data_IF_935096252750
#
_entry.id   IF_935096252750
#
_cell.length_a   1.000
_cell.length_b   1.000
_cell.length_c   1.000
_cell.angle_alpha   90.00
_cell.angle_beta   90.00
_cell.angle_gamma   90.00
#
_symmetry.space_group_name_H-M   'P 1'
#
loop_
_entity.id
_entity.type
_entity.pdbx_description
1 polymer ?
#
# COMPACT_ATOMS: atom_id res chain seq x y z
N UNK A 1 -21.88 9.41 -18.25
CA UNK A 1 -20.65 8.50 -18.48
C UNK A 1 -19.34 9.59 -17.93
N UNK A 2 -18.61 9.45 -16.36
CA UNK A 2 -17.60 10.51 -16.06
C UNK A 2 -16.40 9.93 -16.14
N UNK A 3 -15.73 10.34 -16.23
CA UNK A 3 -14.70 10.25 -16.16
C UNK A 3 -13.86 10.79 -14.25
N UNK A 4 -13.29 9.18 -13.56
CA UNK A 4 -13.03 9.25 -11.95
C UNK A 4 -11.71 9.02 -12.15
N UNK A 5 -11.16 10.04 -11.83
CA UNK A 5 -9.21 10.16 -11.81
C UNK A 5 -8.71 9.21 -10.47
N UNK A 6 -8.17 8.11 -10.55
CA UNK A 6 -7.19 6.90 -9.43
C UNK A 6 -5.87 7.73 -8.82
N UNK A 7 -5.47 8.66 -8.08
CA UNK A 7 -4.07 8.46 -8.07
C UNK A 7 -3.03 7.29 -7.92
N UNK A 8 -1.99 7.42 -8.80
CA UNK A 8 -1.09 6.11 -9.07
C UNK A 8 -0.13 6.11 -8.12
N UNK A 9 -0.41 6.12 -6.37
CA UNK A 9 -0.20 6.15 -5.31
C UNK A 9 -0.82 5.86 -3.62
N UNK A 10 -0.46 5.45 -2.77
CA UNK A 10 -0.49 5.52 -1.87
C UNK A 10 -1.54 3.69 -1.65
N UNK A 11 -2.97 4.15 -1.26
CA UNK A 11 -3.41 2.75 -1.32
C UNK A 11 -3.85 1.90 -2.81
N UNK A 12 -3.33 2.08 -3.61
CA UNK A 12 -3.54 2.02 -5.23
C UNK A 12 -2.78 0.96 -5.55
N UNK A 13 -2.10 0.26 -4.92
CA UNK A 13 -1.14 -0.82 -5.19
C UNK A 13 -1.79 -2.05 -4.43
N UNK A 14 -2.82 -1.97 -3.12
CA UNK A 14 -3.33 -3.07 -2.86
C UNK A 14 -5.19 -2.91 -3.35
N UNK A 15 -5.55 -1.90 -3.58
CA UNK A 15 -6.97 -1.44 -3.97
C UNK A 15 -7.30 -1.28 -5.52
N UNK A 16 -6.85 -1.00 -6.19
CA UNK A 16 -6.25 -0.48 -7.53
C UNK A 16 -7.42 -1.72 -8.74
N UNK A 17 -7.33 -2.52 -8.58
CA UNK A 17 -8.12 -3.79 -9.12
C UNK A 17 -9.83 -3.82 -8.49
N UNK A 18 -9.99 -3.72 -7.47
CA UNK A 18 -11.28 -3.50 -6.82
C UNK A 18 -12.00 -2.17 -7.14
N UNK A 19 -11.45 -1.14 -7.08
CA UNK A 19 -11.76 0.29 -7.68
C UNK A 19 -11.97 0.59 -8.97
N UNK A 20 -11.11 0.46 -9.99
CA UNK A 20 -10.88 0.17 -11.59
C UNK A 20 -12.54 -0.82 -11.78
N UNK A 21 -12.06 -1.85 -11.69
CA UNK A 21 -13.49 -2.91 -11.95
C UNK A 21 -14.87 -2.05 -11.05
N UNK A 22 -15.10 -1.42 -10.20
CA UNK A 22 -16.24 -0.84 -9.92
C UNK A 22 -16.50 0.56 -10.48
N UNK A 23 -15.77 1.25 -11.06
CA UNK A 23 -16.55 2.09 -11.61
C UNK A 23 -16.38 1.72 -12.81
N UNK A 24 -15.48 1.14 -13.63
CA UNK A 24 -15.96 0.38 -15.18
C UNK A 24 -17.28 -0.20 -15.10
N UNK A 25 -17.32 -0.90 -14.09
CA UNK A 25 -18.90 -1.90 -14.14
C UNK A 25 -20.26 -0.55 -13.77
N UNK A 26 -20.12 0.45 -13.03
CA UNK A 26 -21.12 1.64 -13.47
C UNK A 26 -21.43 2.21 -14.56
N UNK A 27 -20.19 1.96 -15.60
CA UNK A 27 -20.59 2.96 -16.77
C UNK A 27 -19.38 4.05 -16.85
N UNK A 28 -18.40 4.35 -16.04
CA UNK A 28 -17.41 5.25 -15.90
C UNK A 28 -16.14 4.89 -16.38
N UNK A 29 -15.48 6.02 -16.86
CA UNK A 29 -14.34 6.02 -17.49
C UNK A 29 -13.18 6.02 -16.02
N UNK A 30 -12.51 5.37 -16.13
CA UNK A 30 -10.92 5.13 -15.00
C UNK A 30 -9.93 5.83 -15.76
N UNK A 31 -9.49 7.35 -15.18
CA UNK A 31 -8.10 7.78 -15.52
C UNK A 31 -7.35 7.50 -14.44
N UNK A 32 -6.22 6.89 -14.33
CA UNK A 32 -5.39 6.65 -13.71
C UNK A 32 -4.30 7.57 -14.07
N UNK A 33 -3.60 8.68 -13.04
CA UNK A 33 -2.28 9.50 -13.11
C UNK A 33 -0.86 8.47 -13.95
N UNK A 34 -0.36 9.31 -14.36
CA UNK A 34 1.29 8.15 -15.19
C UNK A 34 2.18 7.82 -13.74
N UNK A 35 2.45 6.69 -13.88
CA UNK A 35 3.50 6.52 -12.94
C UNK A 35 4.48 8.03 -12.20
N UNK A 36 4.74 7.73 -11.08
CA UNK A 36 5.53 8.62 -10.32
C UNK A 36 6.89 9.09 -11.30
N UNK A 37 6.64 10.63 -11.42
CA UNK A 37 8.33 11.31 -11.90
C UNK A 37 8.50 11.83 -11.16
N UNK A 38 9.76 12.70 -11.25
CA UNK A 38 10.43 14.47 -11.15
C UNK A 38 9.46 15.09 -11.12
N UNK A 39 8.51 14.97 -12.01
CA UNK A 39 7.58 16.74 -12.17
C UNK A 39 6.88 16.50 -11.20
N UNK A 40 5.84 15.16 -11.19
CA UNK A 40 4.95 14.55 -10.13
C UNK A 40 5.19 15.18 -8.63
N UNK A 41 6.98 14.62 -8.50
CA UNK A 41 7.05 14.92 -7.20
C UNK A 41 7.44 16.40 -6.85
N UNK A 42 8.16 17.35 -7.77
CA UNK A 42 8.07 18.87 -7.56
C UNK A 42 6.57 19.72 -7.45
N UNK A 43 6.00 18.69 -8.33
CA UNK A 43 4.71 19.64 -7.95
C UNK A 43 3.82 19.30 -7.09
N UNK A 44 4.14 18.36 -6.35
CA UNK A 44 3.66 18.05 -4.97
C UNK A 44 4.17 18.74 -3.86
N UNK A 45 5.95 19.42 -3.96
CA UNK A 45 6.03 19.43 -2.87
C UNK A 45 5.90 21.45 -2.66
N UNK A 46 5.67 21.74 -4.11
CA UNK A 46 4.88 23.17 -4.27
C UNK A 46 3.71 23.26 -3.66
N UNK A 47 2.83 22.10 -3.69
CA UNK A 47 1.39 21.94 -3.28
C UNK A 47 1.15 21.57 -2.08
N UNK A 48 2.16 21.32 -0.85
CA UNK A 48 2.29 20.65 0.85
C UNK A 48 2.73 21.90 1.68
N UNK A 49 2.75 21.66 2.53
CA UNK A 49 3.74 21.72 3.70
C UNK A 49 4.91 20.82 3.78
N UNK A 50 6.08 21.56 4.10
CA UNK A 50 7.30 21.12 4.25
C UNK A 50 7.32 19.58 5.14
N UNK A 51 6.63 19.90 5.75
CA UNK A 51 6.90 18.11 7.06
C UNK A 51 5.64 17.44 6.69
N UNK A 52 4.86 17.28 5.19
CA UNK A 52 4.45 16.44 4.88
C UNK A 52 5.45 15.49 4.12
N UNK A 53 5.22 13.61 4.63
CA UNK A 53 6.22 12.60 4.32
C UNK A 53 5.84 12.68 2.79
N UNK A 54 7.15 12.43 2.25
CA UNK A 54 6.99 12.19 0.80
C UNK A 54 6.18 11.56 -0.27
N UNK A 55 5.32 10.44 0.50
CA UNK A 55 4.15 9.52 -0.13
C UNK A 55 3.30 10.78 -0.18
N UNK A 56 2.97 11.74 0.90
CA UNK A 56 1.55 12.41 0.81
C UNK A 56 2.21 13.99 -0.07
N UNK A 57 3.09 14.09 -0.63
CA UNK A 57 3.44 15.41 -1.49
C UNK A 57 3.23 14.53 -2.90
N UNK A 58 3.95 13.50 -2.82
CA UNK A 58 3.23 12.68 -4.17
C UNK A 58 2.01 12.31 -4.59
N UNK A 59 1.59 12.66 -3.57
CA UNK A 59 -0.20 11.70 -3.77
C UNK A 59 -0.78 13.49 -4.27
N UNK A 60 -0.35 14.39 -3.51
CA UNK A 60 -0.81 15.92 -4.04
C UNK A 60 -0.27 16.27 -5.89
N UNK A 61 1.01 16.00 -6.02
CA UNK A 61 1.46 15.41 -7.58
C UNK A 61 0.55 15.03 -8.11
N UNK A 62 0.05 13.94 -7.89
CA UNK A 62 -0.84 12.94 -8.95
C UNK A 62 -2.15 13.57 -8.81
N UNK A 63 -2.64 14.01 -7.93
CA UNK A 63 -3.84 14.90 -7.80
C UNK A 63 -3.61 15.94 -8.76
N UNK A 64 -2.59 16.84 -8.40
CA UNK A 64 -2.63 18.11 -9.71
C UNK A 64 -2.30 17.62 -11.01
N UNK A 65 -1.52 16.66 -11.10
CA UNK A 65 -1.91 16.05 -12.33
C UNK A 65 -3.14 15.37 -13.34
N UNK A 66 -4.22 14.97 -12.50
CA UNK A 66 -5.67 14.47 -12.89
C UNK A 66 -6.81 15.94 -12.78
N UNK A 67 -6.37 16.52 -12.23
CA UNK A 67 -7.47 18.21 -12.22
C UNK A 67 -8.05 18.44 -13.56
N UNK A 68 -7.19 18.36 -15.19
CA UNK A 68 -7.74 18.95 -16.23
C UNK A 68 -8.21 17.51 -17.14
N UNK A 69 -7.92 16.54 -16.16
CA UNK A 69 -8.34 15.48 -16.79
C UNK A 69 -9.94 14.60 -16.67
N UNK A 70 -10.25 14.93 -15.15
CA UNK A 70 -11.43 14.07 -14.79
C UNK A 70 -12.03 14.75 -14.58
N UNK A 71 -14.11 14.30 -13.96
CA UNK A 71 -14.72 14.97 -13.88
C UNK A 71 -14.74 14.79 -12.05
N UNK A 72 -14.16 13.92 -11.62
CA UNK A 72 -14.41 13.49 -9.97
C UNK A 72 -12.79 12.80 -9.98
N UNK A 73 -12.05 13.43 -8.56
CA UNK A 73 -11.42 12.32 -7.93
C UNK A 73 -11.35 11.92 -7.38
N UNK A 74 -10.89 10.41 -6.82
CA UNK A 74 -11.43 9.14 -5.94
C UNK A 74 -10.22 9.35 -5.20
N UNK A 75 -10.70 9.94 -3.89
CA UNK A 75 -9.72 9.82 -2.76
C UNK A 75 -10.62 9.37 -1.50
N UNK A 76 -10.71 8.17 -1.24
CA UNK A 76 -11.81 7.64 -0.02
C UNK A 76 -10.66 8.03 0.84
N UNK A 77 -11.82 8.16 2.16
CA UNK A 77 -11.50 8.31 3.59
C UNK A 77 -11.27 7.00 3.93
N UNK A 78 -9.85 6.59 4.26
CA UNK A 78 -9.57 5.51 4.48
C UNK A 78 -8.97 5.10 5.96
N UNK A 79 -10.25 4.93 6.98
CA UNK A 79 -9.86 4.87 8.07
C UNK A 79 -9.40 2.92 8.96
N UNK A 80 -10.32 2.45 8.57
CA UNK A 80 -10.07 1.04 8.62
C UNK A 80 -10.07 0.09 7.76
N UNK A 81 -9.57 -1.31 7.51
CA UNK A 81 -10.44 -2.22 6.04
C UNK A 81 -10.43 -3.25 6.98
N UNK A 82 -10.09 -3.77 8.16
CA UNK A 82 -10.34 -4.53 8.89
C UNK A 82 -10.31 -4.59 10.26
N UNK A 83 -10.60 -5.43 11.03
CA UNK A 83 -10.67 -5.41 12.78
C UNK A 83 -9.63 -6.19 13.15
N UNK A 84 -8.67 -5.75 13.96
CA UNK A 84 -7.60 -6.55 14.67
C UNK A 84 -7.29 -4.71 14.84
N UNK A 85 -6.40 -5.49 16.27
CA UNK A 85 -5.19 -4.67 17.00
C UNK A 85 -6.06 -5.34 18.64
N UNK A 86 -5.52 -4.56 19.61
CA UNK A 86 -5.62 -4.79 21.02
C UNK A 86 -6.93 -4.70 20.77
N UNK A 87 -7.91 -3.87 20.91
CA UNK A 87 -9.04 -3.70 21.19
C UNK A 87 -10.47 -3.65 19.64
N UNK A 88 -9.49 -3.95 18.76
CA UNK A 88 -10.39 -3.64 17.30
C UNK A 88 -10.20 -2.42 16.80
N UNK A 89 -8.88 -2.05 17.12
CA UNK A 89 -8.60 -0.15 16.52
C UNK A 89 -7.77 0.20 15.86
N UNK A 90 -7.17 -0.65 14.82
CA UNK A 90 -6.09 -0.58 14.08
C UNK A 90 -6.88 0.07 12.90
N UNK A 91 -6.30 1.04 12.80
CA UNK A 91 -6.48 2.35 11.52
C UNK A 91 -5.44 2.64 10.47
N UNK A 92 -5.69 3.16 9.73
CA UNK A 92 -4.88 4.04 8.65
C UNK A 92 -4.30 5.27 9.51
N UNK A 93 -2.74 5.50 9.53
CA UNK A 93 -2.32 6.88 9.45
C UNK A 93 -2.91 8.19 9.47
N UNK A 94 -3.19 9.03 10.44
CA UNK A 94 -3.48 10.17 10.31
C UNK A 94 -3.59 10.83 9.08
N UNK A 95 -2.61 10.82 8.23
CA UNK A 95 -2.82 11.64 6.82
C UNK A 95 -3.48 10.86 6.22
N UNK A 96 -3.57 9.77 6.22
CA UNK A 96 -4.76 9.16 5.64
C UNK A 96 -6.28 9.27 5.60
N UNK A 97 -6.40 9.47 7.08
CA UNK A 97 -7.54 9.91 7.85
C UNK A 97 -7.97 11.23 6.95
N UNK A 98 -7.14 12.22 6.92
CA UNK A 98 -7.14 13.35 6.85
C UNK A 98 -7.14 14.09 4.97
N UNK A 99 -6.47 12.73 4.42
CA UNK A 99 -6.09 13.31 2.75
C UNK A 99 -7.27 13.86 2.11
N UNK A 100 -8.71 13.39 1.96
CA UNK A 100 -9.30 14.24 1.36
C UNK A 100 -9.48 15.98 1.56
N UNK A 101 -9.82 15.80 2.75
CA UNK A 101 -9.53 17.16 3.52
C UNK A 101 -8.27 18.29 3.02
N UNK A 102 -7.14 17.40 3.13
CA UNK A 102 -6.12 17.83 2.92
C UNK A 102 -6.09 18.92 1.21
N UNK A 103 -6.37 17.81 0.38
CA UNK A 103 -6.36 18.18 -1.02
C UNK A 103 -7.43 18.92 -1.55
N UNK A 104 -9.13 19.05 -1.10
CA UNK A 104 -9.97 20.23 -0.93
C UNK A 104 -9.41 21.51 -0.35
N UNK A 105 -8.61 21.58 0.69
CA UNK A 105 -7.59 22.72 0.59
C UNK A 105 -7.04 23.32 0.24
N UNK A 106 -6.12 22.41 -0.27
CA UNK A 106 -4.92 22.67 -0.88
C UNK A 106 -5.52 23.19 -2.85
N UNK A 107 -6.02 22.41 -3.37
CA UNK A 107 -7.03 22.77 -4.52
C UNK A 107 -8.26 23.29 -4.83
N UNK A 108 -7.91 24.75 -4.67
CA UNK A 108 -9.38 25.60 -4.77
C UNK A 108 -9.76 24.93 -6.43
N UNK A 109 -10.79 24.93 -6.75
CA UNK A 109 -11.68 24.18 -7.96
C UNK A 109 -10.84 23.10 -8.49
N UNK A 110 -10.48 22.12 -7.46
CA UNK A 110 -10.47 21.25 -8.23
C UNK A 110 -11.72 20.51 -8.39
N UNK A 111 -11.92 19.50 -9.33
CA UNK A 111 -12.99 18.74 -9.54
C UNK A 111 -13.73 18.16 -8.39
N UNK A 112 -14.84 17.36 -8.27
CA UNK A 112 -15.81 17.02 -7.09
C UNK A 112 -14.80 15.95 -6.56
N UNK A 113 -14.49 15.97 -5.01
CA UNK A 113 -13.57 14.53 -4.67
C UNK A 113 -14.87 13.57 -3.94
N UNK A 114 -14.42 12.18 -4.49
CA UNK A 114 -15.31 10.99 -4.38
C UNK A 114 -14.46 10.76 -2.49
N UNK A 115 -14.92 11.32 -1.08
CA UNK A 115 -14.55 10.69 0.10
C UNK A 115 -14.71 9.82 0.65
N UNK A 116 -15.83 9.07 -0.01
CA UNK A 116 -16.62 8.01 0.92
C UNK A 116 -15.87 7.21 2.22
N UNK A 117 -16.36 7.41 3.52
CA UNK A 117 -15.87 6.60 4.17
C UNK A 117 -15.53 5.47 4.47
N UNK A 118 -14.32 4.90 4.66
CA UNK A 118 -14.31 3.35 4.48
C UNK A 118 -13.52 3.06 6.03
N UNK A 119 -14.64 2.12 6.75
CA UNK A 119 -14.58 2.19 8.09
C UNK A 119 -15.37 1.21 8.52
N UNK A 120 -14.01 -0.58 8.67
CA UNK A 120 -14.98 -1.68 8.44
C UNK A 120 -14.93 -1.75 10.65
N UNK A 121 -13.73 -1.06 11.09
CA UNK A 121 -13.82 -1.07 12.75
C UNK A 121 -15.13 -0.31 13.24
N UNK A 122 -15.93 0.43 12.52
CA UNK A 122 -17.03 1.57 13.32
C UNK A 122 -17.08 1.22 14.45
N UNK A 123 -16.53 2.26 15.20
CA UNK A 123 -17.25 2.55 16.73
C UNK A 123 -18.50 2.60 17.25
N UNK A 124 -19.59 2.04 16.53
CA UNK A 124 -20.72 1.96 16.72
C UNK A 124 -20.98 2.74 18.29
N UNK A 125 -21.24 4.32 18.45
CA UNK A 125 -21.90 4.78 19.13
C UNK A 125 -22.80 3.95 20.41
N UNK A 126 -22.01 3.39 21.40
CA UNK A 126 -22.63 2.44 22.03
C UNK A 126 -23.64 1.45 21.23
N UNK A 127 -24.27 0.17 21.43
CA UNK A 127 -25.20 -0.33 20.79
C UNK A 127 -26.59 0.05 21.57
N UNK A 128 -27.43 0.53 20.67
CA UNK A 128 -28.45 0.88 21.26
C UNK A 128 -29.54 -0.05 22.00
N UNK A 129 -29.62 -1.39 21.52
CA UNK A 129 -29.78 -2.34 21.85
C UNK A 129 -29.12 -3.58 21.82
N UNK A 130 -29.59 -4.70 22.27
CA UNK A 130 -28.32 -6.03 22.60
C UNK A 130 -28.61 -6.34 20.98
N UNK A 131 -29.58 -6.04 20.16
CA UNK A 131 -30.66 -6.95 19.08
C UNK A 131 -29.61 -6.53 18.01
N UNK A 132 -28.73 -5.08 18.09
CA UNK A 132 -27.61 -4.10 16.83
C UNK A 132 -26.71 -5.67 16.66
N UNK A 133 -26.68 -5.99 15.57
CA UNK A 133 -25.79 -7.04 15.23
C UNK A 133 -25.06 -6.46 14.58
N UNK A 134 -23.28 -6.57 14.84
CA UNK A 134 -22.37 -5.93 14.16
C UNK A 134 -22.05 -6.18 12.79
N UNK A 135 -22.57 -5.21 11.84
CA UNK A 135 -22.47 -5.55 10.23
C UNK A 135 -20.77 -6.20 9.95
N UNK A 136 -20.84 -6.91 8.83
CA UNK A 136 -19.82 -7.70 8.27
C UNK A 136 -18.93 -6.65 7.89
N UNK A 137 -17.74 -6.97 7.64
CA UNK A 137 -16.85 -6.12 7.07
C UNK A 137 -17.55 -6.04 5.15
N UNK A 138 -17.76 -6.95 4.70
CA UNK A 138 -18.32 -6.95 2.88
C UNK A 138 -19.50 -6.30 3.19
N UNK A 139 -21.05 -5.58 4.34
CA UNK A 139 -21.62 -5.12 4.12
C UNK A 139 -21.52 -4.19 4.39
N UNK A 140 -20.63 -3.45 5.24
CA UNK A 140 -19.52 -2.06 5.58
C UNK A 140 -19.22 -1.48 4.24
N UNK A 141 -17.84 -1.80 3.56
CA UNK A 141 -17.69 -2.08 2.10
C UNK A 141 -19.01 -1.73 0.88
N UNK A 142 -20.01 -2.97 0.91
CA UNK A 142 -21.01 -2.91 -0.03
C UNK A 142 -21.80 -1.35 0.18
N UNK A 143 -21.57 -0.89 1.38
CA UNK A 143 -22.35 0.48 2.05
C UNK A 143 -21.66 1.59 0.95
N UNK A 144 -20.30 1.78 1.78
CA UNK A 144 -19.47 2.29 0.96
C UNK A 144 -19.34 2.51 -0.72
N UNK A 145 -19.47 1.38 -1.54
CA UNK A 145 -20.11 1.57 -2.67
C UNK A 145 -21.16 1.93 -3.11
N UNK A 146 -22.12 1.34 -2.39
CA UNK A 146 -23.56 2.30 -2.83
C UNK A 146 -23.51 3.69 -2.69
N UNK A 147 -22.79 4.48 -1.38
CA UNK A 147 -22.77 5.84 -1.23
C UNK A 147 -21.78 6.29 -2.47
N UNK A 148 -20.75 5.60 -2.70
CA UNK A 148 -19.85 6.19 -4.20
C UNK A 148 -20.67 6.27 -5.65
N UNK A 149 -21.31 4.80 -5.77
CA UNK A 149 -22.34 5.03 -7.19
C UNK A 149 -23.06 6.07 -7.03
N UNK A 150 -24.08 6.22 -5.37
CA UNK A 150 -25.15 7.43 -5.83
C UNK A 150 -24.40 8.82 -5.91
N UNK A 151 -23.39 9.13 -5.46
CA UNK A 151 -22.33 10.56 -5.81
C UNK A 151 -22.09 10.29 -7.24
N UNK A 152 -22.44 9.35 -7.91
CA UNK A 152 -22.07 9.60 -9.77
C UNK A 152 -23.32 9.50 -10.03
N UNK A 153 -24.48 9.17 -9.97
CA UNK A 153 -25.58 9.63 -10.12
C UNK A 153 -26.09 8.39 -10.46
N UNK A 154 -25.73 6.82 -9.90
CA UNK A 154 -26.04 5.58 -10.17
C UNK A 154 -26.93 4.96 -9.46
N UNK A 155 -27.91 4.10 -9.82
CA UNK A 155 -29.03 3.50 -8.57
C UNK A 155 -28.09 2.57 -7.78
N UNK A 156 -28.61 2.13 -6.65
CA UNK A 156 -28.53 1.14 -5.49
C UNK A 156 -28.40 -0.12 -6.11
N UNK A 157 -29.18 -0.72 -7.29
CA UNK A 157 -28.74 -1.65 -8.05
C UNK A 157 -28.26 -1.98 -8.89
N UNK A 158 -27.11 -0.81 -9.53
CA UNK A 158 -26.29 -1.24 -10.15
C UNK A 158 -24.64 -1.05 -9.10
N UNK A 159 -25.03 0.28 -8.31
CA UNK A 159 -23.76 -0.30 -7.61
C UNK A 159 -23.52 -1.04 -6.69
N UNK A 160 -24.54 -2.16 -6.17
CA UNK A 160 -24.57 -3.83 -5.64
C UNK A 160 -23.43 -4.44 -6.79
N UNK A 161 -24.39 -4.46 -7.86
CA UNK A 161 -24.36 -5.09 -9.07
C UNK A 161 -22.56 -5.21 -9.01
N UNK A 162 -21.97 -4.00 -9.11
CA UNK A 162 -20.72 -3.39 -9.39
C UNK A 162 -19.92 -3.74 -8.56
N UNK A 163 -20.09 -3.67 -6.87
CA UNK A 163 -19.48 -4.24 -5.65
C UNK A 163 -19.23 -5.63 -6.25
N UNK A 164 -20.37 -6.72 -6.37
CA UNK A 164 -19.98 -8.04 -6.35
C UNK A 164 -19.05 -8.09 -7.72
N UNK A 165 -18.70 -7.83 -8.67
CA UNK A 165 -18.05 -7.75 -9.67
C UNK A 165 -16.53 -7.05 -8.74
N UNK A 166 -16.57 -6.12 -8.71
CA UNK A 166 -15.12 -5.58 -7.76
C UNK A 166 -14.53 -6.42 -6.68
N UNK A 167 -15.54 -6.76 -6.22
CA UNK A 167 -15.31 -7.93 -5.25
C UNK A 167 -14.43 -9.44 -5.61
N UNK A 168 -15.18 -9.63 -6.68
CA UNK A 168 -14.49 -11.38 -7.49
C UNK A 168 -12.92 -11.09 -7.50
N UNK A 169 -13.35 -9.57 -8.85
CA UNK A 169 -11.89 -8.99 -9.35
C UNK A 169 -10.87 -8.87 -7.92
N UNK A 170 -11.31 -8.45 -6.61
CA UNK A 170 -10.03 -8.44 -5.58
C UNK A 170 -9.81 -9.70 -5.26
N UNK A 171 -10.92 -10.72 -5.05
CA UNK A 171 -10.37 -12.01 -4.24
C UNK A 171 -9.59 -12.35 -5.34
N UNK A 172 -10.05 -12.53 -6.74
CA UNK A 172 -8.82 -13.00 -7.80
C UNK A 172 -7.30 -12.47 -7.40
N UNK A 173 -7.50 -10.96 -7.29
CA UNK A 173 -5.90 -10.43 -6.89
C UNK A 173 -5.27 -10.50 -5.65
N UNK A 174 -5.91 -11.04 -4.43
CA UNK A 174 -5.30 -11.62 -3.37
C UNK A 174 -5.00 -12.86 -3.62
N UNK A 175 -5.61 -13.64 -4.39
CA UNK A 175 -5.24 -15.37 -4.55
C UNK A 175 -3.94 -15.19 -5.13
N UNK A 176 -3.77 -14.16 -6.75
CA UNK A 176 -2.36 -14.08 -7.10
C UNK A 176 -1.38 -13.65 -6.07
N UNK A 177 -1.58 -12.31 -5.21
CA UNK A 177 -0.40 -12.29 -3.89
C UNK A 177 0.06 -13.48 -3.72
N UNK A 178 -0.89 -14.42 -3.06
CA UNK A 178 -0.86 -15.12 -2.11
C UNK A 178 -0.33 -16.44 -3.21
N UNK A 179 -0.17 -16.62 -4.55
CA UNK A 179 0.69 -17.21 -5.43
C UNK A 179 2.28 -17.04 -5.34
N UNK A 180 2.87 -15.74 -4.82
CA UNK A 180 3.61 -14.76 -4.66
C UNK A 180 4.05 -14.03 -5.64
N UNK A 181 3.08 -13.60 -6.67
CA UNK A 181 3.12 -12.41 -7.12
C UNK A 181 2.93 -11.05 -6.90
N UNK A 182 4.22 -10.09 -6.79
CA UNK A 182 4.11 -8.46 -6.08
C UNK A 182 2.67 -7.82 -6.83
N UNK A 183 2.44 -7.20 -5.68
CA UNK A 183 1.49 -6.82 -6.34
C UNK A 183 0.80 -5.70 -7.80
N UNK A 184 2.35 -4.86 -8.20
CA UNK A 184 2.18 -4.56 -9.57
C UNK A 184 2.32 -5.31 -10.84
N UNK A 185 2.70 -7.00 -10.37
CA UNK A 185 2.89 -8.18 -10.98
C UNK A 185 1.34 -8.53 -11.68
N UNK A 186 0.85 -8.75 -10.47
CA UNK A 186 -0.82 -8.70 -10.25
C UNK A 186 -2.02 -8.11 -10.79
N UNK A 187 -1.38 -7.04 -10.95
CA UNK A 187 -2.46 -5.79 -11.24
C UNK A 187 -2.11 -5.71 -12.76
N UNK A 188 -1.07 -6.09 -13.61
CA UNK A 188 -0.71 -6.83 -15.31
C UNK A 188 -1.25 -7.40 -15.48
N UNK A 189 -1.49 -8.76 -14.61
CA UNK A 189 -2.28 -9.84 -15.29
C UNK A 189 -3.58 -9.24 -14.94
N UNK A 190 -4.03 -8.93 -14.34
CA UNK A 190 -5.17 -8.59 -14.28
C UNK A 190 -5.53 -7.42 -15.44
N UNK A 191 -5.11 -6.65 -15.35
CA UNK A 191 -5.33 -6.01 -16.50
C UNK A 191 -4.22 -5.82 -17.90
N UNK A 192 -4.01 -6.45 -18.47
CA UNK A 192 -2.43 -6.64 -19.65
C UNK A 192 -1.99 -5.35 -19.96
N UNK A 193 -0.74 -4.23 -19.25
CA UNK A 193 -0.41 -3.23 -19.97
C UNK A 193 0.22 -3.82 -21.80
N UNK A 194 0.86 -3.54 -22.10
CA UNK A 194 1.90 -3.65 -23.29
C UNK A 194 3.04 -4.17 -23.00
N UNK A 195 3.48 -3.34 -21.79
CA UNK A 195 4.78 -3.93 -21.13
C UNK A 195 4.26 -4.40 -19.75
N UNK A 196 3.82 -5.92 -19.71
CA UNK A 196 4.16 -6.30 -18.19
C UNK A 196 5.41 -6.19 -17.24
N UNK A 197 5.36 -6.13 -15.87
CA UNK A 197 6.41 -6.02 -15.21
C UNK A 197 6.47 -7.54 -14.65
N UNK A 198 7.64 -8.03 -14.68
CA UNK A 198 7.81 -9.72 -14.00
C UNK A 198 9.15 -9.37 -13.21
N UNK A 199 8.83 -10.11 -11.56
CA UNK A 199 10.43 -10.30 -11.13
C UNK A 199 10.58 -11.64 -10.67
N UNK A 200 10.11 -12.51 -12.09
CA UNK A 200 10.12 -14.12 -11.67
C UNK A 200 12.26 -14.01 -12.22
N UNK A 201 12.47 -15.18 -11.55
CA UNK A 201 14.31 -15.36 -11.18
C UNK A 201 14.26 -16.97 -11.41
N UNK A 202 14.77 -17.69 -12.09
CA UNK A 202 14.73 -19.06 -11.93
C UNK A 202 15.99 -19.63 -11.03
N UNK A 203 16.77 -19.08 -11.14
CA UNK A 203 17.97 -19.05 -10.49
C UNK A 203 18.32 -18.03 -9.14
N UNK A 204 17.59 -17.73 -8.14
CA UNK A 204 18.13 -16.37 -7.34
C UNK A 204 19.17 -16.72 -6.33
N UNK A 205 20.51 -15.55 -6.91
CA UNK A 205 21.69 -16.43 -5.77
C UNK A 205 21.33 -16.02 -4.25
N UNK A 206 20.22 -14.86 -3.72
CA UNK A 206 19.56 -14.53 -2.29
C UNK A 206 18.39 -14.75 -2.93
N UNK A 207 17.38 -14.36 -1.38
CA UNK A 207 16.19 -14.32 -0.94
C UNK A 207 16.36 -13.35 -0.28
N UNK A 208 15.57 -12.25 -0.73
CA UNK A 208 15.40 -11.55 0.46
C UNK A 208 13.64 -10.97 0.63
N UNK A 209 13.37 -10.73 1.72
CA UNK A 209 11.88 -9.74 2.51
C UNK A 209 12.58 -8.58 2.40
N UNK A 210 11.44 -8.01 1.77
CA UNK A 210 11.70 -6.69 1.87
C UNK A 210 10.27 -6.20 2.07
N UNK A 211 10.00 -5.70 3.21
CA UNK A 211 9.20 -5.19 4.19
C UNK A 211 8.94 -3.21 4.15
N UNK A 212 8.12 -2.64 4.47
CA UNK A 212 7.79 -1.34 4.36
C UNK A 212 6.16 -1.41 4.03
N UNK A 213 5.51 0.03 3.49
CA UNK A 213 4.59 0.34 3.44
C UNK A 213 4.45 0.02 1.82
N UNK A 214 2.89 -0.30 1.65
CA UNK A 214 2.92 -1.05 -0.10
C UNK A 214 3.85 0.60 -1.08
N UNK A 215 3.23 1.33 -0.93
CA UNK A 215 3.55 2.65 -1.65
C UNK A 215 5.33 2.87 -1.61
N UNK A 216 6.04 2.44 -0.25
CA UNK A 216 7.18 2.54 -0.27
C UNK A 216 8.08 1.34 -1.29
N UNK A 217 7.33 0.55 -1.13
CA UNK A 217 7.88 -0.55 -2.12
C UNK A 217 7.74 -0.57 -3.16
N UNK A 218 6.74 -0.22 -4.52
CA UNK A 218 6.01 -0.95 -4.81
C UNK A 218 6.25 0.47 -6.10
N UNK A 219 5.96 1.92 -5.31
CA UNK A 219 6.40 3.18 -6.51
C UNK A 219 8.17 3.06 -6.71
N UNK A 220 7.99 3.16 -8.69
CA UNK A 220 9.48 2.96 -8.69
C UNK A 220 10.43 4.29 -8.76
N UNK A 221 9.31 5.09 -8.32
CA UNK A 221 10.41 6.80 -7.96
C UNK A 221 10.34 6.79 -6.47
N UNK A 222 9.60 6.34 -5.59
CA UNK A 222 9.27 6.20 -4.28
C UNK A 222 10.68 5.32 -3.44
N UNK A 223 10.69 3.90 -4.18
CA UNK A 223 11.59 3.08 -3.92
C UNK A 223 12.66 3.54 -4.41
N UNK A 224 13.14 4.23 -5.25
CA UNK A 224 14.59 4.54 -5.95
C UNK A 224 14.92 4.11 -6.93
N UNK A 225 14.29 2.85 -7.42
CA UNK A 225 14.41 1.74 -8.28
C UNK A 225 15.20 0.56 -7.32
N UNK A 226 14.71 0.23 -6.05
CA UNK A 226 15.13 -0.81 -5.20
C UNK A 226 14.57 -2.23 -6.14
N UNK A 227 13.57 -2.53 -6.31
CA UNK A 227 13.11 -3.93 -6.87
C UNK A 227 14.12 -4.11 -8.15
N UNK A 228 14.25 -2.75 -9.13
CA UNK A 228 14.51 -3.50 -10.19
C UNK A 228 16.65 -3.59 -9.81
N UNK A 229 16.62 -3.03 -8.72
CA UNK A 229 18.31 -2.88 -7.95
C UNK A 229 18.34 -4.37 -7.93
N UNK A 230 17.83 -5.28 -6.53
CA UNK A 230 17.60 -6.50 -6.16
C UNK A 230 17.27 -7.03 -7.83
N UNK A 231 16.81 -6.65 -8.36
CA UNK A 231 16.24 -8.01 -10.00
C UNK A 231 17.47 -8.35 -10.53
N UNK A 232 18.40 -7.10 -10.59
CA UNK A 232 20.01 -6.86 -11.40
C UNK A 232 20.76 -7.71 -10.72
N UNK A 233 20.66 -7.54 -9.31
CA UNK A 233 22.01 -8.42 -8.25
C UNK A 233 21.19 -9.85 -8.28
N UNK A 234 20.53 -10.40 -9.16
CA UNK A 234 19.98 -12.11 -8.80
C UNK A 234 19.22 -12.09 -7.84
N UNK A 235 18.66 -11.12 -7.26
CA UNK A 235 17.89 -11.48 -5.61
C UNK A 235 16.27 -11.62 -6.21
N UNK A 236 15.84 -12.76 -5.76
CA UNK A 236 14.02 -13.06 -4.92
C UNK A 236 13.51 -11.61 -4.46
N UNK A 237 12.86 -11.55 -4.32
CA UNK A 237 12.40 -10.35 -3.74
C UNK A 237 10.74 -11.62 -2.81
N UNK A 238 10.88 -11.02 -1.75
CA UNK A 238 9.02 -11.22 -0.82
C UNK A 238 8.95 -10.37 0.02
N UNK A 239 7.38 -10.66 0.10
CA UNK A 239 7.17 -8.90 0.65
C UNK A 239 5.87 -9.26 1.64
N UNK A 240 5.49 -8.47 2.91
CA UNK A 240 4.53 -9.15 3.45
C UNK A 240 2.63 -9.09 2.79
N UNK A 241 3.08 -8.46 1.29
CA UNK A 241 1.90 -8.55 0.56
C UNK A 241 1.24 -9.92 -0.10
N UNK A 242 2.48 -10.63 -0.07
CA UNK A 242 1.65 -12.08 -0.45
C UNK A 242 1.90 -12.72 0.48
N UNK A 243 1.67 -12.36 1.52
CA UNK A 243 0.81 -13.24 2.41
C UNK A 243 -0.24 -13.19 2.97
N UNK A 244 -1.09 -13.79 3.20
CA UNK A 244 -2.84 -13.79 3.74
C UNK A 244 -2.73 -13.31 5.33
N UNK A 245 -4.16 -12.46 5.52
CA UNK A 245 -3.99 -12.06 6.57
C UNK A 245 -4.44 -13.43 8.16
N UNK A 246 -4.19 -14.40 7.70
CA UNK A 246 -4.04 -15.33 8.61
C UNK A 246 -2.62 -15.81 9.28
N UNK A 247 -1.94 -15.86 8.00
CA UNK A 247 -0.80 -15.97 8.66
C UNK A 247 -0.12 -14.69 9.43
N UNK A 248 -0.20 -13.52 8.44
CA UNK A 248 0.06 -11.98 9.37
C UNK A 248 -0.07 -11.93 10.82
N UNK A 249 -1.59 -12.30 11.10
CA UNK A 249 -2.19 -12.46 12.20
C UNK A 249 -1.58 -12.96 13.18
N UNK A 250 -1.19 -14.46 12.88
CA UNK A 250 -0.31 -15.48 14.31
C UNK A 250 0.62 -14.73 14.26
N UNK A 251 1.56 -13.95 13.44
CA UNK A 251 2.81 -13.21 13.73
C UNK A 251 2.73 -12.18 15.25
N UNK A 252 0.99 -11.67 15.00
CA UNK A 252 0.60 -10.65 15.97
C UNK A 252 0.76 -11.15 17.89
N UNK A 253 0.99 -12.37 17.82
CA UNK A 253 1.10 -13.20 19.10
C UNK A 253 2.72 -12.72 19.74
N UNK A 254 3.45 -12.92 18.66
CA UNK A 254 5.05 -12.42 18.98
C UNK A 254 5.38 -11.05 19.58
N UNK A 255 4.52 -10.12 19.82
CA UNK A 255 4.50 -8.85 20.43
C UNK A 255 3.93 -8.94 21.75
N UNK A 256 4.10 -7.97 22.26
CA UNK A 256 3.83 -7.87 23.84
C UNK A 256 1.97 -6.83 23.08
N UNK A 257 2.19 -5.99 22.07
CA UNK A 257 1.29 -5.51 22.01
C UNK A 257 1.46 -5.34 20.63
N UNK A 258 0.31 -5.25 19.75
CA UNK A 258 -0.20 -4.68 18.33
C UNK A 258 0.44 -3.44 17.93
N UNK A 259 1.25 -3.21 16.60
CA UNK A 259 1.02 -1.66 16.30
C UNK A 259 -0.44 -0.93 16.33
N UNK A 260 -0.12 0.01 16.21
CA UNK A 260 -1.66 1.47 16.27
C UNK A 260 -2.07 1.41 14.69
N UNK A 261 -1.12 1.46 13.68
CA UNK A 261 -1.94 1.22 12.03
C UNK A 261 -1.71 0.18 11.09
N UNK A 262 -2.69 0.00 10.36
CA UNK A 262 -2.67 -1.01 9.50
C UNK A 262 -1.33 -1.31 8.73
N UNK A 263 -0.49 -0.53 7.82
CA UNK A 263 0.61 -0.52 7.38
C UNK A 263 1.64 -1.07 8.51
N UNK A 264 2.32 -0.33 9.45
CA UNK A 264 2.68 -0.91 9.80
C UNK A 264 2.81 -2.20 10.74
N UNK A 265 1.23 -2.71 11.29
CA UNK A 265 1.35 -3.87 11.80
C UNK A 265 1.70 -4.90 10.40
N UNK A 266 1.43 -4.45 9.40
CA UNK A 266 1.61 -5.68 8.12
C UNK A 266 3.20 -5.84 7.97
N UNK A 267 4.17 -4.56 7.70
CA UNK A 267 5.28 -4.87 7.91
C UNK A 267 6.03 -5.60 8.79
N UNK A 268 5.53 -4.75 10.27
CA UNK A 268 5.90 -5.57 11.29
C UNK A 268 5.83 -7.79 11.07
N UNK A 269 4.45 -8.04 11.02
CA UNK A 269 4.04 -9.38 11.11
C UNK A 269 5.02 -10.04 10.18
N UNK A 270 4.90 -9.22 8.94
CA UNK A 270 5.17 -9.72 7.59
C UNK A 270 7.07 -9.93 8.23
N UNK A 271 7.92 -8.94 8.51
CA UNK A 271 9.21 -9.15 8.96
C UNK A 271 9.26 -10.41 10.08
N UNK A 272 8.52 -10.25 10.66
CA UNK A 272 8.56 -11.39 11.91
C UNK A 272 8.37 -12.82 11.46
N UNK A 273 7.66 -12.83 10.77
CA UNK A 273 7.18 -14.30 9.65
C UNK A 273 8.62 -14.55 8.79
N UNK A 274 8.95 -13.52 8.38
CA UNK A 274 10.54 -14.29 7.09
C UNK A 274 12.08 -14.03 7.98
N UNK A 275 12.03 -13.41 9.26
CA UNK A 275 12.65 -13.37 10.03
C UNK A 275 12.96 -15.02 10.63
N UNK A 276 12.06 -15.95 10.31
CA UNK A 276 12.02 -17.29 10.77
C UNK A 276 11.77 -18.20 9.84
N UNK A 277 11.89 -17.94 8.34
CA UNK A 277 12.09 -18.58 7.39
C UNK A 277 13.56 -18.89 7.10
N UNK A 278 14.24 -20.02 6.88
CA UNK A 278 15.62 -20.68 6.71
C UNK A 278 15.98 -20.08 5.43
N UNK A 279 15.04 -20.09 4.40
CA UNK A 279 15.50 -19.88 2.67
C UNK A 279 15.12 -17.92 2.72
N UNK A 280 14.82 -17.37 3.83
CA UNK A 280 15.09 -15.76 3.48
C UNK A 280 16.56 -15.35 4.27
N UNK A 281 17.61 -14.95 3.56
CA UNK A 281 18.54 -14.54 3.71
C UNK A 281 18.88 -13.37 4.58
N UNK A 282 18.07 -12.56 4.48
CA UNK A 282 17.92 -10.82 4.84
C UNK A 282 16.32 -10.50 4.89
N UNK A 283 16.30 -9.44 5.52
CA UNK A 283 15.40 -8.38 5.51
C UNK A 283 15.47 -7.11 5.28
N UNK A 284 15.10 -6.36 4.22
CA UNK A 284 15.23 -5.16 4.06
C UNK A 284 14.48 -4.32 3.95
N UNK A 285 14.00 -3.04 4.66
CA UNK A 285 13.14 -2.41 4.96
C UNK A 285 13.38 -0.95 4.71
N UNK A 286 12.14 -0.95 3.93
CA UNK A 286 11.82 0.47 2.87
C UNK A 286 10.87 1.41 3.78
N UNK A 287 11.38 2.72 4.11
CA UNK A 287 10.50 3.84 4.97
C UNK A 287 10.58 5.01 4.40
N UNK A 288 9.94 6.24 4.82
CA UNK A 288 9.89 7.32 4.10
C UNK A 288 9.97 7.99 5.58
N UNK A 289 11.35 8.89 5.23
CA UNK A 289 11.73 10.05 6.17
C UNK A 289 10.41 10.79 6.47
N UNK A 290 10.70 11.37 7.76
CA UNK A 290 9.50 11.86 7.96
C UNK A 290 7.77 11.11 8.72
N UNK A 291 8.18 9.95 8.15
CA UNK A 291 7.22 9.10 8.64
C UNK A 291 7.12 8.68 9.96
N UNK A 292 6.17 9.41 11.09
CA UNK A 292 6.39 9.27 12.40
C UNK A 292 6.27 7.21 12.67
N UNK A 293 5.14 7.06 12.74
CA UNK A 293 4.54 5.16 12.64
C UNK A 293 5.39 4.29 11.86
N UNK A 294 6.03 4.40 11.07
CA UNK A 294 7.12 3.99 10.27
C UNK A 294 8.48 3.89 11.12
N UNK A 295 9.19 4.92 11.61
CA UNK A 295 10.05 4.99 12.51
C UNK A 295 10.26 4.17 13.45
N UNK A 296 8.59 4.34 13.78
CA UNK A 296 9.05 3.22 15.23
C UNK A 296 9.37 1.69 14.66
N UNK A 297 8.76 1.32 13.42
CA UNK A 297 8.67 0.15 12.97
C UNK A 297 9.89 -0.75 12.78
N UNK A 298 10.97 0.46 12.11
CA UNK A 298 12.24 0.28 11.77
C UNK A 298 13.12 -0.01 12.50
N UNK A 299 12.90 0.72 13.95
CA UNK A 299 14.10 0.50 15.38
C UNK A 299 13.30 -0.97 15.54
N UNK A 300 11.81 -1.27 15.91
CA UNK A 300 11.45 -2.52 15.93
C UNK A 300 12.16 -3.51 15.23
N UNK A 301 12.37 -3.63 14.25
CA UNK A 301 12.52 -4.67 12.96
C UNK A 301 14.17 -5.10 13.40
N UNK A 302 15.14 -3.91 13.74
CA UNK A 302 16.48 -3.77 13.55
C UNK A 302 16.52 -4.61 14.71
N UNK A 303 15.64 -4.61 15.84
CA UNK A 303 15.98 -5.20 17.35
C UNK A 303 15.65 -6.42 17.51
N UNK A 304 14.86 -6.72 16.64
CA UNK A 304 14.13 -7.89 16.45
C UNK A 304 15.22 -8.91 15.62
N UNK A 305 15.59 -8.45 14.22
CA UNK A 305 17.02 -8.78 13.83
C UNK A 305 18.08 -9.29 14.03
N UNK A 306 18.59 -8.46 15.21
CA UNK A 306 19.69 -8.32 15.74
C UNK A 306 19.50 -9.64 16.97
N UNK A 307 18.55 -10.03 17.35
CA UNK A 307 17.90 -10.69 18.05
C UNK A 307 17.77 -12.17 17.49
N UNK A 308 17.62 -12.13 15.90
CA UNK A 308 17.50 -12.97 15.62
C UNK A 308 18.46 -13.97 14.71
N UNK A 309 19.75 -12.62 14.87
CA UNK A 309 20.80 -13.02 14.00
C UNK A 309 20.51 -12.89 12.60
N UNK A 310 19.27 -12.21 12.35
CA UNK A 310 19.31 -12.08 10.75
C UNK A 310 19.68 -11.05 10.06
N UNK A 311 20.66 -10.80 9.03
CA UNK A 311 20.96 -9.66 8.34
C UNK A 311 19.71 -8.70 7.95
N UNK A 312 19.63 -7.48 8.42
CA UNK A 312 18.93 -6.34 8.12
C UNK A 312 19.27 -4.64 7.81
N UNK A 313 18.91 -4.58 6.23
CA UNK A 313 18.88 -3.33 5.78
C UNK A 313 18.18 -2.15 5.22
N UNK A 314 18.08 -1.18 6.35
CA UNK A 314 17.01 0.00 6.79
C UNK A 314 17.46 1.26 5.14
N UNK A 315 16.30 1.40 4.56
CA UNK A 315 16.22 2.32 3.59
C UNK A 315 15.47 3.69 3.41
N UNK A 316 15.93 4.54 4.66
CA UNK A 316 15.07 5.54 4.48
C UNK A 316 15.22 6.77 3.25
N UNK A 317 13.56 7.01 2.77
CA UNK A 317 13.91 7.62 1.18
C UNK A 317 13.09 9.36 1.91
N UNK A 318 13.44 10.31 0.94
CA UNK A 318 13.08 11.55 1.18
C UNK A 318 13.20 11.98 -0.10
N UNK A 319 12.98 13.46 -0.86
CA UNK A 319 12.95 13.86 -1.82
C UNK A 319 14.21 14.20 -2.32
N UNK A 320 14.99 13.74 -1.55
CA UNK A 320 16.63 14.06 -1.83
C UNK A 320 17.64 12.86 -2.52
N UNK A 321 17.13 11.72 -1.59
CA UNK A 321 17.26 10.42 -1.72
C UNK A 321 17.40 10.18 -2.89
N UNK A 322 18.69 9.89 -3.73
CA UNK A 322 18.99 9.30 -4.98
C UNK A 322 19.44 7.95 -4.88
N UNK A 323 19.47 7.39 -6.76
CA UNK A 323 19.42 6.03 -6.73
C UNK A 323 21.13 5.32 -6.61
N UNK A 324 22.23 6.16 -6.97
CA UNK A 324 23.50 5.86 -6.40
C UNK A 324 23.50 5.43 -5.01
N UNK A 325 23.28 6.22 -4.09
CA UNK A 325 22.79 6.04 -2.60
C UNK A 325 22.57 4.71 -2.41
N UNK A 326 20.99 4.69 -2.74
CA UNK A 326 20.45 3.45 -2.61
C UNK A 326 21.37 2.03 -2.76
N UNK A 327 21.51 2.28 -4.23
CA UNK A 327 22.26 1.11 -5.03
C UNK A 327 23.75 0.79 -3.92
N UNK A 328 25.12 1.34 -3.63
CA UNK A 328 25.93 1.15 -2.96
C UNK A 328 25.86 0.73 -1.63
N UNK A 329 24.16 0.36 -0.97
CA UNK A 329 23.85 0.58 -0.11
C UNK A 329 23.65 -0.96 -0.19
N UNK A 330 22.59 -1.59 -1.08
CA UNK A 330 22.20 -3.01 -1.47
C UNK A 330 23.23 -3.55 -1.46
N UNK A 331 24.34 -2.84 -2.75
CA UNK A 331 25.59 -3.62 -2.97
C UNK A 331 26.28 -3.76 -2.08
N UNK A 332 26.68 -2.88 -1.13
CA UNK A 332 27.34 -3.98 -0.09
C UNK A 332 26.44 -4.47 1.09
N UNK A 333 25.35 -4.56 1.19
CA UNK A 333 24.93 -5.48 1.95
C UNK A 333 24.52 -7.13 1.16
N UNK A 334 24.37 -7.18 -0.15
CA UNK A 334 24.86 -8.63 -0.94
C UNK A 334 26.04 -9.28 -0.57
N UNK A 335 27.41 -7.83 -0.63
CA UNK A 335 28.67 -8.23 -0.33
C UNK A 335 28.80 -9.03 0.66
N UNK A 336 27.97 -8.53 1.74
CA UNK A 336 28.43 -9.35 3.12
C UNK A 336 26.95 -10.30 3.51
N UNK A 337 26.12 -11.20 2.16
CA UNK A 337 25.48 -11.77 2.40
C UNK A 337 26.58 -12.90 1.80
N UNK A 338 27.27 -12.68 0.85
CA UNK A 338 28.23 -13.54 0.26
C UNK A 338 29.25 -13.70 1.16
N UNK A 339 29.84 -12.88 1.75
CA UNK A 339 30.78 -13.01 2.77
C UNK A 339 30.64 -13.97 3.65
N UNK A 340 29.28 -13.88 4.49
CA UNK A 340 28.74 -14.42 5.28
C UNK A 340 28.19 -15.88 4.64
N UNK A 341 27.87 -16.40 3.43
CA UNK A 341 27.79 -17.77 3.09
C UNK A 341 28.76 -18.44 3.23
N UNK A 342 29.95 -17.80 2.20
CA UNK A 342 31.36 -18.60 2.38
C UNK A 342 32.07 -18.64 3.57
N UNK A 343 31.73 -18.25 4.92
CA UNK A 343 31.92 -18.25 6.12
C UNK A 343 31.58 -19.65 6.62
N UNK A 344 30.58 -19.99 6.14
CA UNK A 344 29.53 -21.47 6.69
C UNK A 344 30.12 -22.43 6.38
#
# INVERSE_FOLDING_TARGET
MAKVGIPHVLAYYLYYPFWKTFFEKLGHEVVVSTPTTRAILDRGVEETVNDACIPIKIYHGHVASLIDQVDYIFCPRLISVRRHGDFGTETFCPKFLGLPDLIRLTFTGAPPIIDTPIDINQLESKPKSKKDKKRKPAEIMEAACVETGDRLGNSITQSRAAYQKAAQVHQRFLTLLEQGKLPPEAIDILFPPENPISYELENPEFNLAVVGYPYAIYDHYINVGLLNILHKENIKVYTQDTLSDKILNQEASELPKSMFWYFSNRAVYGALYYMKKGYIDGIVHITAFACGPDSMVDRLLEIEARRRGKPYLPISIDEHTGESGVRTRVEAFVDMLRYRRDKK
#
